data_IF_006953571723
#
_entry.id   IF_006953571723
#
_cell.length_a   1.000
_cell.length_b   1.000
_cell.length_c   1.000
_cell.angle_alpha   90.00
_cell.angle_beta   90.00
_cell.angle_gamma   90.00
#
_symmetry.space_group_name_H-M   'P 1'
#
loop_
_entity.id
_entity.type
_entity.pdbx_description
1 polymer ?
#
# COMPACT_ATOMS: atom_id res chain seq x y z
N UNK A 1 -8.84 -11.79 4.76
CA UNK A 1 -8.55 -11.41 3.28
C UNK A 1 -10.20 -11.05 2.92
N UNK A 2 -10.46 -9.80 2.64
CA UNK A 2 -11.67 -9.78 2.11
C UNK A 2 -11.74 -9.20 0.68
N UNK A 3 -11.64 -10.04 -0.40
CA UNK A 3 -11.17 -9.85 -2.10
C UNK A 3 -13.16 -8.72 -2.59
N UNK A 4 -13.67 -8.71 -1.89
CA UNK A 4 -15.16 -8.27 -2.71
C UNK A 4 -14.71 -6.88 -2.43
N UNK A 5 -15.38 -6.30 -3.80
CA UNK A 5 -15.56 -5.17 -3.87
C UNK A 5 -16.49 -4.41 -3.94
N UNK A 6 -17.43 -3.60 -3.54
CA UNK A 6 -18.30 -2.61 -3.16
C UNK A 6 -19.39 -3.23 -2.10
N UNK A 7 -18.86 -3.73 -1.30
CA UNK A 7 -19.35 -4.08 -0.37
C UNK A 7 -19.94 -3.12 0.31
N UNK A 8 -21.80 -3.18 1.04
CA UNK A 8 -21.99 -2.01 1.32
C UNK A 8 -21.34 -1.40 2.57
N UNK A 9 -21.28 -0.14 2.59
CA UNK A 9 -20.31 0.66 3.99
C UNK A 9 -20.92 0.32 5.10
N UNK A 10 -21.99 0.25 5.08
CA UNK A 10 -22.38 -0.27 6.50
C UNK A 10 -22.11 -1.98 7.28
N UNK A 11 -22.43 -2.58 6.09
CA UNK A 11 -21.60 -4.02 6.17
C UNK A 11 -20.15 -4.25 6.67
N UNK A 12 -19.39 -3.47 5.56
CA UNK A 12 -18.36 -3.45 6.20
C UNK A 12 -17.68 -3.00 7.96
N UNK A 13 -18.76 -1.81 7.98
CA UNK A 13 -18.32 -1.20 8.84
C UNK A 13 -18.34 -2.18 10.49
N UNK A 14 -19.69 -3.41 9.99
CA UNK A 14 -20.17 -4.18 10.91
C UNK A 14 -18.95 -5.30 11.38
N UNK A 15 -18.56 -6.02 9.70
CA UNK A 15 -17.63 -7.38 9.53
C UNK A 15 -16.62 -6.52 10.68
N UNK A 16 -15.96 -5.11 10.17
CA UNK A 16 -14.43 -4.80 10.60
C UNK A 16 -14.53 -4.36 12.62
N UNK A 17 -15.95 -4.23 12.49
CA UNK A 17 -15.90 -4.06 14.14
C UNK A 17 -15.92 -5.49 14.90
N UNK A 18 -16.72 -6.28 14.25
CA UNK A 18 -16.89 -7.31 14.94
C UNK A 18 -15.47 -8.33 14.85
N UNK A 19 -14.51 -8.39 13.79
CA UNK A 19 -13.12 -8.45 13.25
C UNK A 19 -12.31 -7.92 14.57
N UNK A 20 -12.43 -6.82 15.16
CA UNK A 20 -11.75 -6.55 15.80
C UNK A 20 -12.25 -6.92 17.30
N UNK A 21 -13.63 -6.71 17.73
CA UNK A 21 -13.87 -7.54 19.06
C UNK A 21 -13.33 -8.81 19.14
N UNK A 22 -13.23 -9.68 18.03
CA UNK A 22 -12.81 -10.93 18.04
C UNK A 22 -10.79 -10.96 18.13
N UNK A 23 -10.24 -9.48 17.89
CA UNK A 23 -8.35 -9.29 17.73
C UNK A 23 -8.12 -9.89 16.41
N UNK A 24 -8.94 -9.95 15.58
CA UNK A 24 -8.72 -10.60 14.27
C UNK A 24 -8.58 -9.22 12.78
N UNK A 25 -7.54 -9.36 12.44
CA UNK A 25 -6.46 -8.55 11.31
C UNK A 25 -7.62 -8.60 10.34
N UNK A 26 -7.87 -7.61 9.15
CA UNK A 26 -8.19 -7.67 8.15
C UNK A 26 -7.66 -7.29 7.08
N UNK A 27 -7.51 -7.78 6.20
CA UNK A 27 -6.62 -7.33 5.25
C UNK A 27 -8.28 -6.85 3.72
N UNK A 28 -7.93 -5.86 3.21
CA UNK A 28 -9.34 -5.63 2.32
C UNK A 28 -10.74 -4.99 3.32
N UNK A 29 -12.01 -4.53 3.10
CA UNK A 29 -12.28 -4.92 1.39
C UNK A 29 -11.56 -4.88 0.10
N UNK A 30 -12.16 -4.92 -1.21
CA UNK A 30 -11.51 -4.62 -2.63
C UNK A 30 -9.76 -4.66 -2.40
N UNK A 31 -9.59 -6.29 -2.07
CA UNK A 31 -7.82 -6.37 -2.16
C UNK A 31 -7.32 -8.08 -2.31
N UNK A 32 -6.59 -7.40 -3.20
CA UNK A 32 -6.03 -8.68 -4.08
C UNK A 32 -5.49 -10.05 -2.83
N UNK A 33 -4.89 -9.02 -1.61
CA UNK A 33 -4.81 -10.41 -0.40
C UNK A 33 -3.06 -9.65 -0.24
N UNK A 34 -2.39 -10.92 0.38
CA UNK A 34 -0.81 -10.44 0.54
C UNK A 34 -0.12 -11.95 0.13
N UNK A 35 1.17 -11.17 0.61
CA UNK A 35 1.78 -12.72 -0.38
C UNK A 35 3.34 -12.24 0.39
N UNK A 36 3.85 -13.70 1.13
CA UNK A 36 5.42 -13.55 1.87
C UNK A 36 5.90 -14.54 0.39
N UNK A 37 6.99 -14.10 -0.27
CA UNK A 37 7.49 -15.00 -1.27
C UNK A 37 8.32 -16.07 -0.59
N UNK A 38 7.62 -17.59 -1.33
CA UNK A 38 8.26 -18.59 -0.47
C UNK A 38 7.68 -18.96 0.45
N UNK A 39 6.79 -18.09 1.14
CA UNK A 39 6.30 -18.32 2.56
C UNK A 39 5.02 -19.18 2.47
N UNK A 40 4.01 -17.88 2.24
CA UNK A 40 2.71 -18.27 2.06
C UNK A 40 2.03 -17.47 1.12
N UNK A 41 0.57 -17.24 0.78
CA UNK A 41 -0.27 -16.34 0.13
C UNK A 41 -1.63 -16.53 0.44
N UNK A 42 -2.53 -15.42 0.26
CA UNK A 42 -3.59 -15.85 0.97
C UNK A 42 -4.06 -14.60 -0.01
N UNK A 43 -5.54 -15.10 -0.89
CA UNK A 43 -6.30 -14.14 -2.00
C UNK A 43 -5.86 -14.42 -3.03
N UNK A 44 -6.04 -13.26 -4.43
CA UNK A 44 -5.76 -13.13 -5.71
C UNK A 44 -4.33 -12.61 -6.10
N UNK A 45 -3.93 -12.57 -5.47
CA UNK A 45 -2.49 -11.48 -5.35
C UNK A 45 -1.30 -12.28 -6.87
N UNK A 46 -1.02 -12.05 -7.45
CA UNK A 46 -0.31 -12.29 -8.27
C UNK A 46 -1.12 -13.52 -9.56
N UNK A 47 -2.17 -13.66 -9.32
CA UNK A 47 -2.24 -14.64 -10.41
C UNK A 47 -2.79 -15.99 -9.24
N UNK A 48 -2.54 -17.08 -10.60
CA UNK A 48 -2.03 -18.50 -9.99
C UNK A 48 -0.79 -18.78 -9.40
N UNK A 49 -0.79 -19.85 -8.22
CA UNK A 49 0.34 -20.21 -7.34
C UNK A 49 1.71 -20.40 -8.23
N UNK A 50 1.47 -20.74 -9.31
CA UNK A 50 3.11 -21.28 -10.06
C UNK A 50 3.67 -19.97 -10.87
N UNK A 51 2.14 -18.70 -10.99
CA UNK A 51 2.49 -17.86 -11.88
C UNK A 51 3.31 -16.73 -11.13
N UNK A 52 3.25 -16.87 -9.81
CA UNK A 52 3.70 -16.16 -8.63
C UNK A 52 4.91 -15.35 -8.58
N UNK A 53 5.97 -17.27 -9.24
CA UNK A 53 7.20 -16.87 -9.26
C UNK A 53 7.50 -16.04 -9.94
N UNK A 54 7.01 -15.31 -11.16
CA UNK A 54 7.42 -14.58 -12.03
C UNK A 54 7.70 -13.04 -11.97
N UNK A 55 6.74 -12.67 -10.71
CA UNK A 55 6.74 -11.41 -10.28
C UNK A 55 7.35 -11.26 -8.60
N UNK A 56 7.22 -12.32 -7.86
CA UNK A 56 7.21 -12.46 -6.82
C UNK A 56 9.00 -12.89 -6.21
N UNK A 57 9.97 -12.67 -5.71
CA UNK A 57 11.16 -12.59 -5.35
C UNK A 57 11.70 -13.03 -4.06
N UNK A 58 12.23 -13.54 -3.02
CA UNK A 58 12.33 -13.62 -1.93
C UNK A 58 13.13 -12.12 -1.39
N UNK A 59 13.94 -11.58 -1.20
CA UNK A 59 14.21 -10.20 -0.93
C UNK A 59 13.12 -9.33 0.47
N UNK A 60 13.92 -8.17 0.47
CA UNK A 60 14.31 -7.21 1.51
C UNK A 60 13.08 -6.36 1.55
N UNK A 61 12.06 -5.90 0.34
CA UNK A 61 11.60 -4.97 0.53
C UNK A 61 10.27 -5.58 0.90
N UNK A 62 9.54 -4.71 1.63
CA UNK A 62 8.05 -4.53 1.88
C UNK A 62 6.84 -3.82 1.23
N UNK A 63 5.91 -4.33 0.36
CA UNK A 63 5.19 -3.56 -0.38
C UNK A 63 3.75 -3.32 0.33
N UNK A 64 3.10 -2.13 0.28
CA UNK A 64 1.84 -2.03 0.35
C UNK A 64 1.33 -0.92 -0.29
N UNK A 65 0.24 -1.27 -0.81
CA UNK A 65 -0.55 -0.71 -1.86
C UNK A 65 -2.64 -0.63 -1.87
N UNK A 66 -3.10 0.40 -1.83
CA UNK A 66 -4.30 0.19 -2.37
C UNK A 66 -4.56 -0.49 -3.64
N UNK A 67 -4.09 -0.80 -4.13
CA UNK A 67 -4.28 -0.99 -5.61
C UNK A 67 -3.29 -2.64 -5.81
N UNK A 68 -4.73 -3.52 -5.88
CA UNK A 68 -3.76 -4.75 -5.96
C UNK A 68 -3.06 -5.20 -7.50
N UNK A 69 -3.35 -4.84 -8.02
CA UNK A 69 -2.97 -4.86 -9.88
C UNK A 69 -1.53 -3.92 -9.59
N UNK A 70 -1.65 -3.15 -8.80
CA UNK A 70 0.16 -2.32 -8.80
C UNK A 70 0.93 -2.99 -7.55
N UNK A 71 0.38 -3.64 -6.61
CA UNK A 71 0.65 -4.55 -5.58
C UNK A 71 2.17 -5.34 -6.60
N UNK A 72 1.11 -6.16 -7.32
CA UNK A 72 1.96 -7.42 -8.56
C UNK A 72 3.27 -6.38 -9.59
N UNK A 73 2.31 -5.30 -9.97
CA UNK A 73 3.21 -4.98 -10.99
C UNK A 73 4.44 -4.26 -10.42
N UNK A 74 4.73 -3.32 -8.54
CA UNK A 74 5.46 -2.87 -7.94
C UNK A 74 6.48 -4.19 -8.00
N UNK A 75 6.09 -5.48 -7.33
CA UNK A 75 6.83 -6.46 -6.73
C UNK A 75 7.69 -6.73 -8.80
N UNK A 76 6.72 -7.22 -9.48
CA UNK A 76 7.44 -7.55 -10.86
C UNK A 76 8.43 -6.59 -11.38
N UNK A 77 8.22 -5.34 -11.35
CA UNK A 77 9.04 -4.32 -11.50
C UNK A 77 10.42 -4.71 -10.68
N UNK A 78 10.56 -4.93 -9.33
CA UNK A 78 11.24 -5.19 -8.67
C UNK A 78 12.32 -6.11 -8.57
N UNK A 79 11.76 -7.45 -8.92
CA UNK A 79 12.04 -8.39 -9.27
C UNK A 79 12.84 -8.61 -10.50
N UNK A 80 12.29 -8.08 -11.87
CA UNK A 80 13.11 -7.75 -12.81
C UNK A 80 14.44 -7.16 -12.29
N UNK A 81 14.55 -6.40 -11.58
CA UNK A 81 15.41 -5.39 -11.17
C UNK A 81 16.58 -6.09 -10.19
N UNK A 82 16.16 -7.76 -10.06
CA UNK A 82 16.61 -8.60 -8.65
C UNK A 82 17.02 -7.92 -7.67
N UNK A 83 15.72 -6.94 -7.00
CA UNK A 83 15.46 -6.72 -5.81
C UNK A 83 13.97 -7.67 -5.14
N UNK A 84 14.27 -8.19 -4.71
CA UNK A 84 12.97 -9.37 -3.95
C UNK A 84 12.42 -8.59 -2.95
N UNK A 85 11.00 -9.49 -2.87
CA UNK A 85 10.42 -9.37 -1.97
C UNK A 85 9.93 -9.70 -0.37
N UNK A 86 10.17 -9.10 0.74
CA UNK A 86 9.93 -9.71 2.00
C UNK A 86 8.28 -9.88 2.38
N UNK A 87 7.52 -8.92 2.10
CA UNK A 87 5.93 -9.35 2.16
C UNK A 87 5.12 -8.09 1.43
N UNK A 88 4.43 -8.51 0.41
CA UNK A 88 3.62 -7.20 -0.33
C UNK A 88 2.09 -7.98 0.00
N UNK A 89 1.14 -6.88 0.07
CA UNK A 89 0.30 -6.20 1.21
C UNK A 89 -0.72 -5.61 -0.09
N UNK A 90 -2.02 -6.00 -0.44
CA UNK A 90 -3.00 -5.38 -1.25
C UNK A 90 -3.79 -4.97 0.19
N UNK A 91 -3.70 -3.40 0.34
CA UNK A 91 -5.06 -2.99 1.49
C UNK A 91 -6.07 -3.07 1.31
N UNK A 92 -6.60 -2.50 -0.16
CA UNK A 92 -7.65 -3.00 -0.62
C UNK A 92 -8.02 -1.05 -1.49
N UNK A 93 -8.68 -0.78 -2.11
CA UNK A 93 -8.75 0.17 -2.80
C UNK A 93 -10.85 0.93 -1.96
N UNK A 94 -11.26 0.29 -1.41
CA UNK A 94 -12.46 0.79 -0.56
C UNK A 94 -12.26 1.74 0.39
N UNK A 95 -12.93 3.25 0.56
CA UNK A 95 -12.78 3.82 1.10
C UNK A 95 -12.99 3.87 3.24
N UNK A 96 -12.94 2.17 3.49
CA UNK A 96 -13.40 1.61 4.80
C UNK A 96 -12.68 0.27 4.37
N UNK A 97 -11.33 0.41 5.10
CA UNK A 97 -10.65 -1.27 4.52
C UNK A 97 -10.54 -1.30 6.69
N UNK A 98 -10.28 -2.47 6.79
CA UNK A 98 -9.47 -3.01 7.99
C UNK A 98 -7.84 -2.47 7.78
N UNK A 99 -7.15 -3.48 8.03
CA UNK A 99 -5.48 -2.70 8.05
C UNK A 99 -4.89 -1.39 7.11
N UNK A 100 -4.92 -0.70 7.28
CA UNK A 100 -4.42 0.49 6.82
C UNK A 100 -2.97 0.67 6.26
N UNK A 101 -2.96 1.01 5.37
CA UNK A 101 -0.95 1.72 5.31
C UNK A 101 -0.60 2.13 6.72
N UNK A 102 -0.78 2.56 7.45
CA UNK A 102 -0.84 3.21 8.60
C UNK A 102 -0.07 1.71 9.82
N UNK A 103 -1.44 0.92 9.92
CA UNK A 103 -1.46 -0.14 10.43
C UNK A 103 -0.37 -1.14 10.19
N UNK A 104 0.38 -0.68 8.88
CA UNK A 104 1.09 -1.94 8.11
C UNK A 104 2.61 -1.47 8.60
N UNK A 105 2.48 -0.31 8.58
CA UNK A 105 4.20 0.21 9.31
C UNK A 105 4.91 -0.41 10.12
N UNK A 106 3.92 -0.60 11.63
CA UNK A 106 4.79 -1.27 12.71
C UNK A 106 4.89 -3.00 12.47
N UNK A 107 3.98 -3.26 11.63
CA UNK A 107 4.44 -4.81 10.86
C UNK A 107 5.94 -4.66 10.59
N UNK A 108 6.00 -4.32 9.33
CA UNK A 108 7.04 -3.82 8.64
C UNK A 108 8.42 -3.45 9.11
N UNK A 109 8.24 -2.80 10.13
CA UNK A 109 9.50 -2.76 11.01
C UNK A 109 9.72 -3.90 11.73
N UNK A 110 8.85 -4.59 12.36
CA UNK A 110 8.95 -5.91 13.14
C UNK A 110 9.97 -6.63 12.32
N UNK A 111 9.62 -6.89 11.05
CA UNK A 111 9.58 -7.55 10.28
C UNK A 111 11.41 -7.86 9.49
N UNK A 112 11.88 -8.52 10.65
CA UNK A 112 13.63 -8.73 10.32
C UNK A 112 14.09 -8.56 8.81
N UNK A 113 12.96 -9.25 8.02
CA UNK A 113 13.49 -9.02 6.55
C UNK A 113 13.06 -8.00 5.90
N UNK A 114 12.56 -7.28 6.06
CA UNK A 114 11.93 -6.31 5.64
C UNK A 114 13.01 -4.98 5.88
N UNK A 115 13.95 -4.34 4.87
CA UNK A 115 14.93 -3.14 5.21
C UNK A 115 14.74 -1.90 5.04
N UNK A 116 13.36 -2.32 3.41
CA UNK A 116 12.70 -0.97 2.62
C UNK A 116 11.70 -1.38 2.89
N UNK A 117 10.66 0.06 2.57
CA UNK A 117 9.17 -0.26 2.90
C UNK A 117 8.91 0.65 1.24
N UNK A 118 7.72 -0.22 0.46
CA UNK A 118 7.77 0.82 -0.74
C UNK A 118 5.96 0.56 -0.62
N UNK A 119 5.03 1.79 -1.46
CA UNK A 119 4.25 2.47 -0.88
C UNK A 119 3.82 1.98 -2.21
N UNK A 120 2.46 2.10 -2.98
CA UNK A 120 1.91 2.72 -3.47
C UNK A 120 0.19 3.12 -3.35
N UNK A 121 0.18 4.39 -3.40
CA UNK A 121 -0.99 4.69 -3.07
C UNK A 121 -1.78 6.04 -4.44
N UNK A 122 -2.88 6.65 -4.04
CA UNK A 122 -3.80 7.17 -4.72
C UNK A 122 -4.53 8.15 -4.03
N UNK A 123 -5.34 8.85 -5.38
CA UNK A 123 -5.37 10.21 -4.41
C UNK A 123 -7.14 10.02 -3.40
N UNK A 124 -7.54 10.53 -2.31
CA UNK A 124 -9.02 9.99 -2.03
C UNK A 124 -8.21 9.54 -0.14
N UNK A 125 -9.61 9.88 0.49
CA UNK A 125 -9.12 9.21 1.78
C UNK A 125 -8.02 10.00 2.79
N UNK A 126 -7.48 10.13 3.66
CA UNK A 126 -6.20 10.29 4.78
C UNK A 126 -5.38 9.14 4.59
N UNK A 127 -5.31 8.26 4.30
CA UNK A 127 -4.30 7.15 5.14
C UNK A 127 -2.90 7.61 5.15
N UNK A 128 -2.85 7.63 4.09
CA UNK A 128 -1.04 8.28 3.46
C UNK A 128 -0.55 9.12 4.63
N UNK A 129 -1.12 10.27 4.56
CA UNK A 129 -1.01 11.49 5.86
C UNK A 129 -1.30 11.30 7.35
N UNK A 130 -1.88 10.12 7.64
CA UNK A 130 -2.00 9.53 8.93
C UNK A 130 -0.92 8.72 8.69
N UNK A 131 -0.35 7.74 7.81
CA UNK A 131 1.06 6.88 7.92
C UNK A 131 1.89 8.12 7.54
N UNK A 132 2.41 8.99 7.38
CA UNK A 132 2.80 10.46 7.32
C UNK A 132 3.32 10.41 8.70
N UNK A 133 2.08 11.01 9.56
CA UNK A 133 1.94 11.37 10.91
C UNK A 133 2.48 10.38 11.57
N UNK A 134 2.84 9.28 11.36
CA UNK A 134 2.41 7.85 12.56
C UNK A 134 4.31 7.97 12.12
N UNK A 135 4.96 7.79 10.82
CA UNK A 135 6.56 7.86 10.66
C UNK A 135 7.22 9.00 11.07
N UNK A 136 6.49 10.58 10.90
CA UNK A 136 7.24 11.41 12.45
C UNK A 136 7.22 11.37 13.61
N UNK A 137 5.77 10.75 14.38
CA UNK A 137 5.70 11.02 15.59
C UNK A 137 6.57 9.33 16.22
N UNK A 138 6.51 8.39 15.22
CA UNK A 138 7.49 7.65 15.92
C UNK A 138 8.62 7.31 15.67
N UNK A 139 8.97 8.08 15.24
CA UNK A 139 10.61 7.96 14.17
C UNK A 139 11.08 6.57 13.82
N UNK A 140 10.03 6.30 12.90
CA UNK A 140 9.60 5.20 11.99
C UNK A 140 11.61 4.83 11.35
N UNK A 141 12.23 3.71 11.98
CA UNK A 141 13.51 3.15 11.54
C UNK A 141 13.87 2.79 10.12
N UNK A 142 12.70 2.54 9.48
CA UNK A 142 13.03 2.45 7.82
C UNK A 142 12.88 3.03 6.94
N UNK A 143 13.62 3.18 5.90
CA UNK A 143 13.17 3.78 4.90
C UNK A 143 11.83 3.18 4.19
N UNK A 144 11.29 4.48 4.02
CA UNK A 144 9.78 4.52 3.37
C UNK A 144 9.94 5.32 1.78
N UNK A 145 9.65 4.60 0.80
CA UNK A 145 9.52 4.90 -0.77
C UNK A 145 8.32 4.66 -0.65
N UNK A 146 7.69 6.26 -1.31
CA UNK A 146 6.15 6.00 -1.90
C UNK A 146 6.35 6.74 -3.52
N UNK A 147 5.01 5.99 -3.89
CA UNK A 147 4.71 6.50 -5.37
C UNK A 147 2.68 6.71 -5.18
N UNK A 148 2.96 8.00 -5.68
CA UNK A 148 1.04 8.62 -5.71
C UNK A 148 0.75 8.38 -7.38
N UNK A 149 -0.31 7.33 -7.37
CA UNK A 149 -0.90 7.22 -9.06
C UNK A 149 -1.91 8.70 -8.91
N UNK A 150 -2.13 8.66 -10.12
CA UNK A 150 -3.51 9.95 -10.14
C UNK A 150 -3.29 10.99 -9.97
N UNK A 151 -2.27 11.74 -9.94
CA UNK A 151 -1.53 13.06 -9.65
C UNK A 151 -1.89 13.53 -10.59
N UNK A 152 -2.79 13.62 -11.88
CA UNK A 152 -3.68 14.57 -12.53
C UNK A 152 -4.83 14.84 -11.64
N UNK A 153 -5.46 13.90 -11.23
CA UNK A 153 -6.80 13.97 -10.94
C UNK A 153 -6.81 14.87 -9.97
N UNK A 154 -6.09 16.11 -9.26
CA UNK A 154 -6.25 17.26 -8.51
C UNK A 154 -6.48 18.44 -9.44
N UNK A 155 -6.51 18.13 -10.89
CA UNK A 155 -6.60 19.29 -11.95
C UNK A 155 -7.70 18.98 -13.02
N UNK A 156 -8.76 18.07 -12.69
CA UNK A 156 -9.80 17.29 -13.08
C UNK A 156 -10.80 17.26 -11.76
N UNK A 157 -11.22 18.40 -11.11
CA UNK A 157 -12.67 18.48 -10.86
C UNK A 157 -13.87 17.88 -10.97
N UNK A 158 -14.09 16.87 -10.12
CA UNK A 158 -15.85 16.16 -10.38
C UNK A 158 -15.43 15.08 -11.57
N UNK A 159 -14.08 14.58 -11.73
CA UNK A 159 -14.22 13.42 -12.04
C UNK A 159 -14.10 12.62 -11.29
N UNK A 160 -15.11 11.05 -11.52
CA UNK A 160 -14.72 9.59 -10.34
C UNK A 160 -13.48 8.78 -11.38
N UNK A 161 -12.76 8.37 -10.31
CA UNK A 161 -11.52 7.45 -11.56
C UNK A 161 -11.26 5.94 -10.37
N UNK A 162 -12.56 5.01 -10.80
CA UNK A 162 -12.11 3.63 -10.33
C UNK A 162 -12.50 3.77 -8.83
N UNK A 163 -11.25 3.26 -8.42
CA UNK A 163 -11.17 2.87 -6.59
C UNK A 163 -10.62 4.44 -5.89
N UNK A 164 -10.22 5.57 -6.80
CA UNK A 164 -10.43 6.92 -6.49
C UNK A 164 -11.86 7.53 -6.62
N UNK A 165 -12.51 6.93 -5.59
CA UNK A 165 -14.37 7.12 -5.24
C UNK A 165 -13.31 7.87 -3.92
N UNK A 166 -14.37 8.76 -3.28
CA UNK A 166 -14.66 9.18 -2.43
C UNK A 166 -13.60 10.85 -2.06
N UNK A 167 -14.50 11.36 -2.24
CA UNK A 167 -14.61 12.98 -1.30
C UNK A 167 -13.23 13.48 -0.74
N UNK A 168 -12.50 14.44 -1.75
CA UNK A 168 -11.56 15.27 -1.28
C UNK A 168 -12.44 16.03 -0.79
N UNK A 169 -12.22 16.06 1.08
CA UNK A 169 -12.71 17.29 2.22
C UNK A 169 -11.95 17.93 2.40
N UNK A 170 -12.33 19.25 2.31
CA UNK A 170 -11.80 20.65 2.57
C UNK A 170 -9.98 20.90 2.35
N UNK A 171 -9.51 19.94 1.41
CA UNK A 171 -7.70 20.13 1.27
C UNK A 171 -7.63 19.25 1.94
N UNK A 172 -8.35 17.87 2.24
CA UNK A 172 -7.60 16.93 2.62
C UNK A 172 -7.79 15.53 1.38
N UNK A 173 -6.53 14.32 1.70
CA UNK A 173 -6.53 13.25 0.69
C UNK A 173 -6.41 13.64 -0.80
N UNK A 174 -5.81 14.94 -1.33
CA UNK A 174 -5.30 15.49 -2.80
C UNK A 174 -4.39 14.94 -2.24
N UNK A 175 -3.71 14.45 -3.99
CA UNK A 175 -2.16 13.17 -4.47
C UNK A 175 -1.29 14.67 -4.19
N UNK A 176 -1.78 16.21 -4.21
CA UNK A 176 -0.63 17.12 -3.43
C UNK A 176 -0.40 17.00 -2.29
N UNK A 177 -1.37 17.06 -1.34
CA UNK A 177 -1.44 17.20 0.19
C UNK A 177 -0.49 15.59 0.49
N UNK A 178 -0.86 14.77 0.29
CA UNK A 178 -0.67 13.35 0.10
C UNK A 178 1.24 13.17 -0.25
N UNK A 179 1.84 13.88 -0.94
CA UNK A 179 3.28 14.35 -1.91
C UNK A 179 3.90 15.12 -0.31
N UNK A 180 3.20 16.20 0.04
CA UNK A 180 3.43 16.94 1.58
C UNK A 180 3.39 16.48 2.26
N UNK A 181 2.22 15.64 2.67
CA UNK A 181 2.95 15.09 3.63
C UNK A 181 3.61 14.04 4.12
N UNK A 182 3.74 13.31 2.77
CA UNK A 182 5.04 12.17 2.97
C UNK A 182 6.63 13.21 2.99
N UNK A 183 6.68 13.76 2.39
CA UNK A 183 8.06 14.72 2.12
C UNK A 183 8.15 15.23 3.48
N UNK A 184 7.26 16.01 3.64
CA UNK A 184 7.47 16.16 5.62
C UNK A 184 8.25 15.14 6.63
N UNK A 185 7.60 13.71 6.42
CA UNK A 185 7.82 12.79 7.11
C UNK A 185 9.22 11.92 6.92
N UNK A 186 9.78 12.54 5.81
CA UNK A 186 10.92 11.97 5.25
C UNK A 186 10.90 10.71 4.72
N UNK A 187 9.46 10.66 3.86
CA UNK A 187 9.63 9.35 2.96
C UNK A 187 9.87 10.13 1.32
N UNK A 188 10.58 9.27 0.95
CA UNK A 188 11.27 9.46 -0.76
C UNK A 188 9.97 9.23 -1.23
N UNK A 189 9.41 10.10 -2.06
CA UNK A 189 8.73 10.65 -2.96
C UNK A 189 8.82 10.35 -4.68
N UNK A 190 8.71 9.52 -5.40
CA UNK A 190 8.93 8.90 -6.51
C UNK A 190 7.76 9.45 -7.48
N UNK A 191 8.77 10.52 -8.50
CA UNK A 191 7.65 10.64 -9.68
C UNK A 191 7.48 10.14 -10.75
N UNK A 192 8.34 8.78 -11.17
CA UNK A 192 8.51 7.53 -11.78
C UNK A 192 8.39 6.35 -11.03
N UNK A 193 7.96 5.42 -11.54
CA UNK A 193 8.23 3.69 -11.37
C UNK A 193 9.99 3.58 -11.41
N UNK A 194 10.64 3.63 -12.13
CA UNK A 194 11.87 4.28 -12.74
C UNK A 194 12.83 4.46 -11.83
N UNK A 195 12.07 6.03 -11.44
CA UNK A 195 12.86 6.59 -10.01
C UNK A 195 12.56 5.92 -8.53
N UNK A 196 11.64 5.21 -8.22
CA UNK A 196 10.93 4.61 -7.39
C UNK A 196 12.22 3.24 -7.28
N UNK A 197 12.82 2.24 -8.12
CA UNK A 197 13.76 1.38 -8.20
C UNK A 197 14.90 2.00 -7.49
N UNK A 198 15.48 3.04 -8.54
CA UNK A 198 16.35 3.42 -8.16
C UNK A 198 16.39 3.96 -6.13
N UNK A 199 15.65 4.73 -5.76
CA UNK A 199 15.94 5.05 -4.67
C UNK A 199 15.69 3.43 -3.65
N UNK A 200 15.04 2.53 -4.00
CA UNK A 200 14.89 1.24 -3.86
C UNK A 200 16.46 0.22 -3.38
N UNK A 201 16.75 1.20 -4.40
CA UNK A 201 18.45 0.61 -4.50
C UNK A 201 19.54 1.19 -3.90
N UNK A 202 19.36 2.91 -3.50
CA UNK A 202 20.10 3.41 -2.76
C UNK A 202 19.74 3.16 -1.84
N UNK A 203 18.36 2.77 -0.97
CA UNK A 203 18.03 2.33 0.08
C UNK A 203 18.70 1.29 1.04
N UNK A 204 18.74 0.23 -0.02
CA UNK A 204 19.48 -0.89 0.48
C UNK A 204 21.01 -1.38 0.09
N UNK A 205 21.90 0.23 -0.24
CA UNK A 205 23.09 0.01 -0.04
C UNK A 205 24.26 0.15 1.04
#
# INVERSE_FOLDING_TARGET
VIFTERIPKKDVVLILDFAEQKGTKVIGPNSLGIISPGKSKVGAIGGPQIETKKSYMIGPVGIASTSGGMTTELANLLTSNGIGQSTCISVGGDPIVGMTIRELLPLFEKDIQTKTVVLFCEPGGTQEEDAASYILKYSYSKPVIAFIGGRFVDEMPGMRFGHAGVIVQKGKGTAKGKIEAFKRAGVLVADTLTQLVDYVKESLS
#
